data_IF_643138762459
#
_entry.id   IF_643138762459
#
_cell.length_a   1.000
_cell.length_b   1.000
_cell.length_c   1.000
_cell.angle_alpha   90.00
_cell.angle_beta   90.00
_cell.angle_gamma   90.00
#
_symmetry.space_group_name_H-M   'P 1'
#
loop_
_entity.id
_entity.type
_entity.pdbx_description
1 polymer ?
#
# COMPACT_ATOMS: atom_id res chain seq x y z
N UNK A 1 29.81 -31.31 -84.03
CA UNK A 1 29.56 -31.06 -83.06
C UNK A 1 29.76 -29.77 -82.70
N UNK A 2 31.36 -29.43 -81.98
CA UNK A 2 31.43 -28.21 -81.14
C UNK A 2 31.18 -26.57 -82.47
N UNK A 3 32.10 -26.88 -83.62
CA UNK A 3 32.38 -25.67 -84.33
C UNK A 3 30.80 -25.22 -85.19
N UNK A 4 29.50 -26.29 -85.56
CA UNK A 4 28.15 -25.25 -85.50
C UNK A 4 27.62 -25.32 -83.85
N UNK A 5 27.86 -25.10 -83.39
CA UNK A 5 27.39 -24.93 -81.86
C UNK A 5 27.92 -23.12 -81.95
N UNK A 6 29.15 -23.26 -81.94
CA UNK A 6 29.50 -21.72 -81.84
C UNK A 6 29.32 -21.03 -83.02
N UNK A 7 28.84 -21.46 -84.24
CA UNK A 7 28.43 -20.66 -84.81
C UNK A 7 27.06 -20.44 -85.35
N UNK A 8 26.21 -21.65 -84.12
CA UNK A 8 24.55 -20.95 -83.72
C UNK A 8 25.08 -20.07 -83.01
N UNK A 9 25.96 -20.19 -81.41
CA UNK A 9 25.67 -19.23 -80.38
C UNK A 9 26.27 -17.56 -81.43
N UNK A 10 27.30 -17.62 -82.18
CA UNK A 10 27.55 -15.95 -82.67
C UNK A 10 26.33 -15.73 -83.39
N UNK A 11 25.85 -16.05 -84.01
CA UNK A 11 24.48 -15.78 -84.72
C UNK A 11 23.26 -15.50 -83.74
N UNK A 12 23.12 -16.10 -83.26
CA UNK A 12 22.26 -15.75 -81.53
C UNK A 12 22.80 -15.06 -80.74
N UNK A 13 23.89 -14.63 -80.46
CA UNK A 13 24.56 -12.89 -79.80
C UNK A 13 24.19 -11.72 -80.80
N UNK A 14 24.44 -12.11 -82.01
CA UNK A 14 24.33 -10.83 -83.17
C UNK A 14 22.81 -10.37 -83.40
N UNK A 15 21.81 -11.21 -83.65
CA UNK A 15 20.64 -11.16 -84.22
C UNK A 15 19.82 -9.74 -83.21
N UNK A 16 19.78 -8.87 -84.13
CA UNK A 16 19.24 -7.61 -83.00
C UNK A 16 18.02 -7.46 -82.45
N UNK A 17 17.18 -8.67 -82.89
CA UNK A 17 15.62 -8.96 -82.21
C UNK A 17 16.23 -9.72 -80.94
N UNK A 18 16.83 -10.56 -80.94
CA UNK A 18 16.83 -11.11 -79.25
C UNK A 18 17.85 -10.10 -78.57
N UNK A 19 18.80 -9.14 -79.51
CA UNK A 19 19.29 -8.02 -78.55
C UNK A 19 17.80 -7.52 -77.86
N UNK A 20 17.01 -6.92 -78.80
CA UNK A 20 16.32 -5.76 -78.07
C UNK A 20 15.35 -6.33 -76.89
N UNK A 21 14.93 -8.12 -77.19
CA UNK A 21 14.33 -8.80 -75.99
C UNK A 21 14.86 -8.91 -74.88
N UNK A 22 16.12 -9.18 -74.86
CA UNK A 22 17.22 -8.98 -73.69
C UNK A 22 17.22 -7.88 -73.52
N UNK A 23 17.02 -6.67 -73.95
CA UNK A 23 17.49 -5.20 -72.95
C UNK A 23 15.79 -4.92 -72.54
N UNK A 24 14.58 -4.92 -73.42
CA UNK A 24 13.13 -4.96 -72.77
C UNK A 24 13.24 -5.56 -71.54
N UNK A 25 13.70 -6.92 -71.81
CA UNK A 25 13.43 -7.77 -70.25
C UNK A 25 14.51 -7.05 -69.50
N UNK A 26 15.80 -6.88 -69.32
CA UNK A 26 16.58 -6.08 -68.65
C UNK A 26 15.50 -4.84 -67.73
N UNK A 27 15.33 -3.68 -68.78
CA UNK A 27 13.83 -3.00 -68.54
C UNK A 27 13.15 -3.44 -67.59
N UNK A 28 12.23 -4.57 -68.29
CA UNK A 28 10.77 -5.09 -67.43
C UNK A 28 12.17 -5.29 -66.20
N UNK A 29 12.65 -6.00 -65.55
CA UNK A 29 13.41 -6.59 -64.54
C UNK A 29 13.86 -5.00 -63.82
N UNK A 30 14.34 -4.07 -64.41
CA UNK A 30 14.79 -3.12 -63.64
C UNK A 30 13.74 -1.93 -63.42
N UNK A 31 12.39 -1.56 -64.11
CA UNK A 31 11.35 -0.84 -63.27
C UNK A 31 10.81 -1.76 -62.35
N UNK A 32 10.47 -3.14 -62.06
CA UNK A 32 10.36 -4.08 -61.39
C UNK A 32 10.65 -4.06 -59.91
N UNK A 33 11.88 -3.39 -60.27
CA UNK A 33 12.87 -3.49 -59.42
C UNK A 33 12.89 -2.42 -58.59
N UNK A 34 12.80 -1.16 -59.28
CA UNK A 34 12.48 0.19 -58.88
C UNK A 34 11.04 0.89 -58.03
N UNK A 35 10.22 -0.02 -58.70
CA UNK A 35 8.47 -0.03 -58.68
C UNK A 35 8.49 -0.47 -56.52
N UNK A 36 9.33 -2.07 -56.77
CA UNK A 36 9.33 -2.65 -55.24
C UNK A 36 10.02 -1.84 -54.29
N UNK A 37 11.16 -1.34 -54.94
CA UNK A 37 11.97 -0.32 -53.86
C UNK A 37 11.08 0.76 -53.60
N UNK A 38 10.28 1.52 -54.25
CA UNK A 38 9.45 2.91 -54.19
C UNK A 38 8.08 2.28 -53.14
N UNK A 39 7.93 1.10 -53.56
CA UNK A 39 6.44 0.79 -52.70
C UNK A 39 7.05 0.19 -51.36
N UNK A 40 8.21 -0.39 -51.07
CA UNK A 40 9.08 -0.72 -49.78
C UNK A 40 9.08 0.93 -49.40
N UNK A 41 9.59 1.72 -49.81
CA UNK A 41 10.05 3.39 -48.92
C UNK A 41 8.98 3.54 -48.90
N UNK A 42 7.55 3.91 -49.49
CA UNK A 42 6.23 4.38 -49.28
C UNK A 42 5.75 3.73 -48.12
N UNK A 43 5.66 2.45 -47.91
CA UNK A 43 5.49 1.80 -46.30
C UNK A 43 6.10 2.25 -45.59
N UNK A 44 7.31 1.89 -45.49
CA UNK A 44 8.20 2.48 -44.36
C UNK A 44 8.26 4.02 -43.68
N UNK A 45 7.51 5.27 -45.16
CA UNK A 45 7.24 6.42 -44.98
C UNK A 45 5.85 6.23 -44.06
N UNK A 46 4.50 5.81 -44.19
CA UNK A 46 3.83 5.33 -43.87
C UNK A 46 3.79 4.99 -42.21
N UNK A 47 4.58 4.01 -41.92
CA UNK A 47 4.97 3.09 -40.83
C UNK A 47 5.04 4.38 -40.28
N UNK A 48 6.55 5.47 -40.70
CA UNK A 48 7.07 6.20 -39.81
C UNK A 48 5.93 7.16 -39.31
N UNK A 49 5.19 7.94 -40.42
CA UNK A 49 4.26 8.92 -39.80
C UNK A 49 3.47 8.27 -39.05
N UNK A 50 2.47 7.19 -39.03
CA UNK A 50 1.90 6.64 -37.99
C UNK A 50 2.47 6.41 -36.76
N UNK A 51 3.52 6.28 -36.93
CA UNK A 51 4.15 5.84 -35.56
C UNK A 51 4.65 7.61 -34.75
N UNK A 52 5.20 8.34 -35.59
CA UNK A 52 5.28 9.64 -34.78
C UNK A 52 4.18 10.25 -34.69
N UNK A 53 2.62 10.05 -34.98
CA UNK A 53 1.41 10.52 -34.67
C UNK A 53 1.04 9.70 -33.87
N UNK A 54 0.72 8.68 -33.16
CA UNK A 54 0.66 7.87 -32.09
C UNK A 54 1.52 8.71 -30.52
N UNK A 55 3.04 9.12 -31.16
CA UNK A 55 3.91 9.02 -30.11
C UNK A 55 3.51 10.76 -30.15
N UNK A 56 3.09 12.06 -30.67
CA UNK A 56 2.71 12.70 -30.33
C UNK A 56 1.22 12.68 -29.54
N UNK A 57 0.46 12.04 -30.14
CA UNK A 57 -1.27 11.95 -29.47
C UNK A 57 -0.76 11.01 -27.88
N UNK A 58 0.10 9.85 -27.92
CA UNK A 58 0.11 9.91 -26.31
C UNK A 58 1.30 11.10 -25.38
N UNK A 59 1.86 11.60 -25.92
CA UNK A 59 2.57 12.82 -25.24
C UNK A 59 1.47 13.82 -24.92
N UNK A 60 0.17 14.51 -25.55
CA UNK A 60 -0.40 15.02 -25.22
C UNK A 60 -1.54 14.48 -23.99
N UNK A 61 -1.78 13.26 -24.48
CA UNK A 61 -2.54 12.89 -23.43
C UNK A 61 -1.84 12.49 -21.66
N UNK A 62 -0.49 12.14 -22.08
CA UNK A 62 -0.01 12.11 -20.95
C UNK A 62 0.38 13.97 -20.32
N UNK A 63 0.45 14.89 -21.17
CA UNK A 63 0.72 16.22 -20.77
C UNK A 63 -0.38 16.57 -19.97
N UNK A 64 -2.22 16.19 -20.62
CA UNK A 64 -3.62 16.52 -19.84
C UNK A 64 -3.37 15.75 -18.79
N UNK A 65 -3.05 14.65 -18.57
CA UNK A 65 -3.11 14.19 -17.07
C UNK A 65 -2.12 14.43 -16.42
N UNK A 66 -1.03 14.75 -16.30
CA UNK A 66 -0.17 15.78 -15.50
C UNK A 66 -0.57 16.96 -15.15
N UNK A 67 -1.78 17.34 -15.97
CA UNK A 67 -2.30 19.32 -15.87
C UNK A 67 -3.50 18.82 -14.82
N UNK A 68 -4.06 17.91 -15.32
CA UNK A 68 -5.96 17.32 -14.39
C UNK A 68 -5.54 16.97 -13.12
N UNK A 69 -4.01 16.13 -13.38
CA UNK A 69 -3.56 15.64 -11.44
C UNK A 69 -3.02 16.86 -11.03
N UNK A 70 -2.21 17.94 -11.59
CA UNK A 70 -1.69 19.34 -11.09
C UNK A 70 -3.10 20.05 -10.67
N UNK A 71 -4.12 19.91 -11.30
CA UNK A 71 -5.37 20.83 -10.99
C UNK A 71 -6.10 20.16 -9.36
N UNK A 72 -5.65 18.77 -9.68
CA UNK A 72 -6.76 18.00 -8.61
C UNK A 72 -6.42 18.24 -7.17
N UNK A 73 -4.82 18.19 -7.23
CA UNK A 73 -3.35 18.47 -6.33
C UNK A 73 -3.62 20.43 -5.17
N UNK A 74 -3.62 21.24 -6.32
CA UNK A 74 -3.50 22.44 -6.06
C UNK A 74 -5.55 22.73 -5.11
N UNK A 75 -6.46 21.85 -6.29
CA UNK A 75 -7.73 21.80 -5.40
C UNK A 75 -7.88 21.26 -3.84
N UNK A 76 -7.55 20.23 -3.64
CA UNK A 76 -7.92 19.72 -2.59
C UNK A 76 -6.26 20.17 -1.29
N UNK A 77 -5.44 21.05 -2.32
CA UNK A 77 -4.76 22.21 -1.03
C UNK A 77 -5.46 22.97 -0.40
N UNK A 78 -6.24 23.80 -1.53
CA UNK A 78 -6.82 24.28 -0.77
C UNK A 78 -8.29 24.52 -0.25
N UNK A 79 -8.53 23.25 -0.62
CA UNK A 79 -10.03 22.83 0.98
C UNK A 79 -9.14 22.72 2.10
N UNK A 80 -7.87 21.47 2.10
CA UNK A 80 -6.92 21.55 3.29
C UNK A 80 -6.98 22.66 3.91
N UNK A 81 -6.32 23.85 3.75
CA UNK A 81 -6.26 25.17 3.81
C UNK A 81 -7.47 25.72 4.53
N UNK A 82 -8.40 26.12 3.80
CA UNK A 82 -9.89 26.52 3.92
C UNK A 82 -10.35 25.56 5.60
N UNK A 83 -10.41 24.12 5.71
CA UNK A 83 -10.80 23.52 6.73
C UNK A 83 -9.72 23.63 7.94
N UNK A 84 -8.77 24.12 7.93
CA UNK A 84 -7.62 24.23 8.63
C UNK A 84 -8.06 25.68 9.16
N UNK A 85 -8.43 26.90 8.36
CA UNK A 85 -8.53 28.03 8.71
C UNK A 85 -9.94 28.33 9.92
N UNK A 86 -10.95 26.95 8.74
CA UNK A 86 -11.55 27.22 9.61
C UNK A 86 -11.83 26.01 11.17
N UNK A 87 -11.07 25.87 11.14
CA UNK A 87 -10.88 25.49 12.62
C UNK A 87 -10.42 26.27 13.39
N UNK A 88 -9.20 26.59 12.77
CA UNK A 88 -8.45 27.70 13.95
C UNK A 88 -9.46 29.13 14.41
N UNK A 89 -10.07 29.23 13.24
CA UNK A 89 -11.09 30.07 13.26
C UNK A 89 -11.89 29.76 14.81
N UNK A 90 -12.94 28.52 14.83
CA UNK A 90 -14.04 27.83 15.69
C UNK A 90 -12.83 27.64 17.22
N UNK A 91 -11.93 27.05 17.07
CA UNK A 91 -11.09 27.17 18.33
C UNK A 91 -10.86 28.25 18.78
N UNK A 92 -10.35 29.52 17.85
CA UNK A 92 -10.16 30.85 18.70
C UNK A 92 -11.75 31.66 19.33
N UNK A 93 -12.82 31.33 18.59
CA UNK A 93 -14.00 31.72 18.89
C UNK A 93 -14.69 31.00 20.06
N UNK A 94 -14.16 29.81 20.35
CA UNK A 94 -14.49 29.00 22.03
C UNK A 94 -13.79 29.65 22.73
N UNK A 95 -12.15 29.78 22.68
CA UNK A 95 -11.38 30.10 23.71
C UNK A 95 -12.22 31.66 24.26
N UNK A 96 -11.70 32.80 23.04
CA UNK A 96 -12.80 34.06 23.22
C UNK A 96 -13.89 33.90 23.94
N UNK A 97 -14.76 33.42 23.83
CA UNK A 97 -16.49 33.08 23.93
C UNK A 97 -15.94 33.49 25.46
N UNK A 98 -15.29 32.61 26.26
CA UNK A 98 -15.37 31.61 27.78
C UNK A 98 -14.52 32.57 28.44
N UNK A 99 -13.01 32.89 27.81
CA UNK A 99 -12.44 33.94 28.24
C UNK A 99 -13.30 35.12 28.73
N UNK A 100 -14.20 35.96 27.86
CA UNK A 100 -14.80 36.99 27.80
C UNK A 100 -15.73 37.19 29.08
N UNK A 101 -16.38 35.68 29.50
CA UNK A 101 -16.87 35.57 30.44
C UNK A 101 -16.28 34.97 31.89
N UNK A 102 -15.12 35.23 31.58
CA UNK A 102 -13.93 34.82 32.89
C UNK A 102 -13.96 33.14 33.38
N UNK A 103 -13.99 32.12 32.38
CA UNK A 103 -14.78 30.95 32.33
C UNK A 103 -15.45 30.60 33.54
N UNK A 104 -16.59 31.61 33.94
CA UNK A 104 -17.86 31.49 34.67
C UNK A 104 -17.41 31.70 36.05
N UNK A 105 -16.92 32.00 36.74
CA UNK A 105 -16.31 33.00 37.81
C UNK A 105 -17.25 31.64 38.81
N UNK A 106 -15.68 30.70 39.17
CA UNK A 106 -15.84 29.63 40.46
C UNK A 106 -14.46 29.88 40.82
N UNK A 107 -13.89 28.93 41.98
CA UNK A 107 -12.71 28.59 42.76
C UNK A 107 -11.73 28.44 41.39
N UNK A 108 -10.65 28.98 41.59
CA UNK A 108 -9.65 28.55 40.98
C UNK A 108 -9.61 26.68 40.41
N UNK A 109 -9.67 25.80 40.90
CA UNK A 109 -10.06 24.35 40.88
C UNK A 109 -11.22 24.24 39.96
N UNK A 110 -12.05 24.97 39.45
CA UNK A 110 -13.22 24.78 38.97
C UNK A 110 -13.39 25.47 37.42
N UNK A 111 -12.18 26.47 37.49
CA UNK A 111 -11.62 27.12 36.66
C UNK A 111 -10.69 26.39 35.57
N UNK A 112 -9.71 25.94 36.29
CA UNK A 112 -9.14 24.99 35.83
C UNK A 112 -9.63 23.79 35.01
N UNK A 113 -10.46 22.78 35.45
CA UNK A 113 -11.36 21.65 35.22
C UNK A 113 -11.98 22.21 33.88
N UNK A 114 -12.48 23.55 34.02
CA UNK A 114 -13.05 24.24 32.17
C UNK A 114 -11.97 24.36 31.51
N UNK A 115 -11.09 25.18 31.57
CA UNK A 115 -10.17 24.90 30.42
C UNK A 115 -9.96 23.99 29.78
N UNK A 116 -9.18 22.67 30.92
CA UNK A 116 -9.15 21.33 30.46
C UNK A 116 -9.97 20.58 29.58
N UNK A 117 -11.44 20.78 30.05
CA UNK A 117 -12.85 20.26 28.94
C UNK A 117 -12.71 21.40 27.80
N UNK A 118 -12.36 22.74 27.42
CA UNK A 118 -12.72 23.73 26.51
C UNK A 118 -11.21 23.25 25.84
N UNK A 119 -9.94 22.63 25.99
CA UNK A 119 -8.67 22.15 25.25
C UNK A 119 -9.02 20.96 24.58
N UNK A 120 -9.87 19.80 25.55
CA UNK A 120 -9.82 18.54 24.94
C UNK A 120 -10.72 19.03 23.75
N UNK A 121 -11.96 19.23 23.54
CA UNK A 121 -12.55 19.76 23.06
C UNK A 121 -12.40 21.18 21.58
N UNK A 122 -11.28 21.26 21.71
CA UNK A 122 -10.63 22.16 20.95
C UNK A 122 -9.45 21.09 20.21
N UNK A 123 -8.62 19.72 20.74
CA UNK A 123 -8.61 19.04 20.39
C UNK A 123 -8.70 17.91 19.58
N UNK A 124 -10.29 17.16 20.19
CA UNK A 124 -11.25 16.69 19.27
C UNK A 124 -12.00 16.85 18.32
N UNK A 125 -12.91 17.91 18.39
CA UNK A 125 -13.97 18.33 17.56
C UNK A 125 -13.28 19.08 16.00
N UNK A 126 -14.64 18.98 15.20
CA UNK A 126 -13.86 19.73 14.10
C UNK A 126 -14.90 21.37 13.82
N UNK A 127 -14.98 21.81 12.97
CA UNK A 127 -15.37 23.33 12.94
C UNK A 127 -16.38 23.60 13.29
N UNK A 128 -17.23 22.45 12.72
CA UNK A 128 -18.96 22.43 12.91
C UNK A 128 -19.29 22.69 14.33
N UNK A 129 -19.22 21.13 15.00
CA UNK A 129 -19.38 20.76 16.42
C UNK A 129 -18.58 21.87 17.54
N UNK A 130 -17.40 22.25 17.08
CA UNK A 130 -17.09 23.91 18.22
C UNK A 130 -18.23 24.75 17.68
N UNK A 131 -18.48 25.42 16.75
CA UNK A 131 -19.36 26.09 16.53
C UNK A 131 -20.61 26.19 17.73
N UNK A 132 -21.18 24.95 16.96
CA UNK A 132 -22.41 24.71 17.55
C UNK A 132 -21.93 24.46 19.01
N UNK A 133 -21.39 24.45 19.86
CA UNK A 133 -20.58 24.21 21.00
C UNK A 133 -20.70 25.71 22.10
N UNK A 134 -19.63 26.46 20.83
CA UNK A 134 -19.18 28.31 21.42
C UNK A 134 -20.60 28.51 21.05
N UNK A 135 -21.86 28.04 20.58
CA UNK A 135 -23.22 29.08 20.39
C UNK A 135 -23.67 28.65 21.30
N UNK A 136 -23.97 27.32 22.04
CA UNK A 136 -24.36 26.94 23.07
C UNK A 136 -24.09 27.36 24.35
N UNK A 137 -22.67 27.89 24.17
CA UNK A 137 -21.92 28.40 25.33
C UNK A 137 -22.44 29.91 25.59
N UNK A 138 -22.72 30.75 24.37
CA UNK A 138 -22.65 31.99 24.20
C UNK A 138 -23.89 32.21 25.11
N UNK A 139 -25.15 31.50 24.91
CA UNK A 139 -25.81 31.64 26.26
C UNK A 139 -25.99 31.84 27.96
N UNK A 140 -25.20 30.71 28.22
CA UNK A 140 -24.85 30.42 29.85
C UNK A 140 -23.96 31.30 30.53
N UNK A 141 -24.45 31.95 31.24
CA UNK A 141 -24.00 32.62 32.50
C UNK A 141 -23.40 31.67 33.71
N UNK A 142 -23.63 30.60 34.05
CA UNK A 142 -23.14 29.70 35.03
C UNK A 142 -22.07 28.37 34.57
N UNK A 143 -20.87 28.52 35.19
CA UNK A 143 -20.07 27.28 35.33
C UNK A 143 -20.56 26.00 35.38
N UNK A 144 -21.33 26.02 35.78
CA UNK A 144 -21.49 24.22 36.07
C UNK A 144 -22.57 23.87 34.64
N UNK A 145 -24.14 24.93 34.55
CA UNK A 145 -24.04 24.84 32.90
C UNK A 145 -22.98 24.35 31.91
N UNK A 146 -22.42 25.28 31.58
CA UNK A 146 -21.04 25.08 30.84
C UNK A 146 -20.47 24.32 30.42
N UNK A 147 -19.69 23.31 32.00
CA UNK A 147 -19.17 22.52 31.93
C UNK A 147 -20.04 21.13 32.03
N UNK A 148 -21.40 20.73 32.12
CA UNK A 148 -22.42 20.02 31.84
C UNK A 148 -22.21 19.78 29.99
N UNK A 149 -22.55 21.24 29.57
CA UNK A 149 -22.75 21.02 27.80
C UNK A 149 -21.16 20.53 27.23
N UNK A 150 -19.93 20.70 28.43
CA UNK A 150 -18.89 20.39 27.53
C UNK A 150 -18.51 18.96 27.85
N UNK A 151 -19.17 17.85 29.06
CA UNK A 151 -18.67 16.98 29.40
C UNK A 151 -19.92 15.71 28.64
N UNK A 152 -21.34 16.46 28.73
CA UNK A 152 -21.91 15.80 27.47
C UNK A 152 -21.50 14.93 26.15
N UNK A 153 -21.34 16.21 25.98
CA UNK A 153 -19.97 16.76 24.44
C UNK A 153 -19.37 15.48 24.57
N UNK A 154 -17.96 15.34 25.17
CA UNK A 154 -17.18 15.45 25.52
C UNK A 154 -17.66 13.63 25.22
N UNK A 155 -18.70 13.42 26.31
CA UNK A 155 -19.20 11.75 26.29
C UNK A 155 -19.67 10.86 25.07
N UNK A 156 -20.89 12.06 25.13
CA UNK A 156 -20.82 11.61 23.29
C UNK A 156 -19.99 11.33 22.11
N UNK A 157 -18.84 12.04 22.20
CA UNK A 157 -17.67 11.55 21.12
C UNK A 157 -16.70 10.52 21.64
N UNK A 158 -16.64 10.51 23.38
CA UNK A 158 -15.97 9.18 23.67
C UNK A 158 -17.02 8.05 23.16
N UNK A 159 -17.86 8.25 23.62
CA UNK A 159 -19.01 6.82 23.10
C UNK A 159 -19.06 6.54 22.03
N UNK A 160 -19.06 7.43 21.13
CA UNK A 160 -19.23 7.84 19.28
C UNK A 160 -18.14 7.12 18.91
N UNK A 161 -17.13 7.00 19.41
CA UNK A 161 -15.90 6.83 19.09
C UNK A 161 -15.39 5.06 19.56
N UNK A 162 -15.75 4.93 20.90
CA UNK A 162 -15.73 3.59 20.99
C UNK A 162 -16.89 2.33 20.06
N UNK A 163 -18.36 3.31 19.80
CA UNK A 163 -19.38 2.59 19.06
C UNK A 163 -18.48 2.54 17.48
N UNK A 164 -17.75 3.52 17.30
CA UNK A 164 -17.54 3.05 15.67
C UNK A 164 -15.65 2.24 15.94
N UNK A 165 -15.42 1.78 17.16
CA UNK A 165 -14.56 0.59 17.40
C UNK A 165 -15.72 -0.57 17.20
N UNK A 166 -16.18 -0.53 17.66
CA UNK A 166 -17.87 -1.83 17.68
C UNK A 166 -18.87 -1.63 16.42
N UNK A 167 -17.91 -1.72 15.09
CA UNK A 167 -18.94 -1.56 13.95
C UNK A 167 -20.10 -1.48 13.68
N UNK A 168 -20.33 -0.32 12.80
CA UNK A 168 -21.55 -0.43 11.85
C UNK A 168 -20.26 -0.33 10.07
N UNK A 169 -20.31 -1.29 9.46
CA UNK A 169 -20.24 -1.13 7.91
C UNK A 169 -21.01 -0.14 7.53
N UNK A 170 -20.17 0.25 6.55
CA UNK A 170 -20.48 1.01 5.04
C UNK A 170 -20.23 2.78 5.43
N UNK A 171 -19.47 3.89 4.81
CA UNK A 171 -18.86 3.09 2.82
C UNK A 171 -17.78 3.79 3.05
N UNK A 172 -17.04 3.44 1.63
CA UNK A 172 -15.94 3.92 0.64
C UNK A 172 -14.48 4.21 1.66
N UNK A 173 -13.91 2.95 1.49
CA UNK A 173 -12.80 3.06 1.15
C UNK A 173 -12.32 2.26 0.99
N UNK A 174 -12.02 1.72 -0.73
CA UNK A 174 -11.83 0.24 -1.67
C UNK A 174 -10.20 -0.22 -1.38
N UNK A 175 -9.69 0.71 -0.45
CA UNK A 175 -7.94 -0.14 -0.21
C UNK A 175 -7.60 -0.13 1.43
N UNK A 176 -8.89 -0.39 2.16
CA UNK A 176 -8.27 -0.96 3.83
C UNK A 176 -9.31 -1.56 4.00
N UNK A 177 -9.69 -2.62 3.67
CA UNK A 177 -10.58 -3.98 4.05
C UNK A 177 -9.57 -5.03 4.70
N UNK A 178 -8.67 -5.01 4.05
CA UNK A 178 -8.03 -6.51 4.17
C UNK A 178 -6.95 -6.63 5.60
N UNK A 179 -7.95 -7.52 6.37
CA UNK A 179 -7.21 -7.93 7.80
C UNK A 179 -5.82 -9.03 7.72
N UNK A 180 -5.40 -8.49 8.71
CA UNK A 180 -3.79 -9.07 9.09
C UNK A 180 -4.30 -10.62 8.96
N UNK A 181 -5.39 -11.06 9.03
CA UNK A 181 -5.50 -13.08 8.75
C UNK A 181 -5.58 -13.14 7.26
N UNK A 182 -6.42 -11.94 6.26
CA UNK A 182 -6.64 -11.90 5.00
C UNK A 182 -5.05 -12.00 4.13
N UNK A 183 -4.42 -10.76 4.82
CA UNK A 183 -3.10 -10.48 4.12
C UNK A 183 -1.93 -11.95 4.26
N UNK A 184 -2.04 -12.95 5.40
CA UNK A 184 -1.22 -13.33 5.43
C UNK A 184 -1.59 -14.99 4.67
N UNK A 185 -3.06 -14.94 4.56
CA UNK A 185 -3.46 -16.05 3.92
C UNK A 185 -2.76 -15.77 2.04
N UNK A 186 -2.87 -14.86 1.91
CA UNK A 186 -2.52 -13.94 0.69
C UNK A 186 -1.22 -14.26 0.39
N UNK A 187 -0.15 -14.36 1.38
CA UNK A 187 0.76 -14.52 1.37
C UNK A 187 1.05 -16.20 1.25
N UNK A 188 0.60 -16.81 1.99
CA UNK A 188 0.21 -18.46 1.65
C UNK A 188 -0.12 -18.71 0.41
N UNK A 189 -1.03 -18.42 -0.14
CA UNK A 189 -1.77 -18.79 -1.22
C UNK A 189 -0.72 -18.61 -2.50
N UNK A 190 -0.15 -17.30 -2.31
CA UNK A 190 0.58 -16.83 -3.66
C UNK A 190 2.30 -17.60 -3.61
N UNK A 191 2.81 -18.48 -1.97
CA UNK A 191 3.58 -19.41 -2.22
C UNK A 191 3.19 -20.56 -2.77
N UNK A 192 1.93 -20.99 -2.87
CA UNK A 192 1.32 -21.92 -3.45
C UNK A 192 1.16 -22.38 -4.22
N UNK A 193 1.08 -21.44 -5.13
CA UNK A 193 0.31 -21.22 -6.93
C UNK A 193 1.45 -20.21 -6.88
N UNK A 194 2.89 -20.82 -7.47
CA UNK A 194 3.88 -20.39 -7.96
C UNK A 194 3.91 -19.45 -9.42
N UNK A 195 4.85 -18.61 -10.40
CA UNK A 195 4.35 -17.54 -11.50
C UNK A 195 4.53 -19.38 -12.23
N UNK A 196 3.46 -19.37 -13.19
CA UNK A 196 3.55 -20.66 -13.88
C UNK A 196 2.02 -21.54 -14.36
N UNK A 197 1.41 -21.31 -13.08
CA UNK A 197 0.21 -21.84 -12.47
C UNK A 197 -0.98 -21.00 -13.63
N UNK A 198 -1.40 -22.23 -14.44
CA UNK A 198 -2.82 -22.04 -15.17
C UNK A 198 -3.60 -21.31 -14.20
N UNK A 199 -4.91 -20.72 -14.12
CA UNK A 199 -6.03 -19.89 -13.62
C UNK A 199 -5.12 -19.66 -12.03
N UNK A 200 -4.12 -19.44 -11.85
CA UNK A 200 -3.29 -18.55 -10.56
C UNK A 200 -4.10 -17.75 -9.93
N UNK A 201 -4.78 -16.97 -10.34
CA UNK A 201 -5.66 -15.74 -9.42
C UNK A 201 -7.15 -16.29 -9.27
N UNK A 202 -7.33 -17.32 -9.84
CA UNK A 202 -8.88 -18.12 -9.51
C UNK A 202 -8.63 -19.08 -8.17
N UNK A 203 -7.67 -19.88 -8.26
CA UNK A 203 -7.09 -20.67 -6.85
C UNK A 203 -6.67 -19.71 -5.72
N UNK A 204 -6.05 -18.74 -5.97
CA UNK A 204 -5.64 -17.80 -4.66
C UNK A 204 -6.82 -16.85 -4.44
N UNK A 205 -8.07 -16.40 -5.07
CA UNK A 205 -9.31 -16.51 -4.70
C UNK A 205 -9.98 -17.18 -4.09
N UNK A 206 -10.19 -18.64 -4.30
CA UNK A 206 -10.65 -19.60 -3.75
C UNK A 206 -10.44 -19.82 -2.72
N UNK A 207 -8.63 -20.31 -2.18
CA UNK A 207 -8.15 -20.37 -1.09
C UNK A 207 -7.99 -19.31 0.04
N UNK A 208 -8.53 -17.99 -0.15
CA UNK A 208 -8.88 -17.10 0.64
C UNK A 208 -10.08 -17.28 0.92
N UNK A 209 -10.87 -17.15 0.09
CA UNK A 209 -12.27 -17.09 0.68
C UNK A 209 -12.53 -18.30 1.83
N UNK A 210 -12.48 -19.36 0.77
CA UNK A 210 -13.06 -20.70 1.80
C UNK A 210 -12.04 -20.84 3.18
N UNK A 211 -10.67 -20.47 3.48
CA UNK A 211 -9.98 -19.85 4.43
C UNK A 211 -9.87 -19.01 5.30
N UNK A 212 -10.73 -17.71 4.89
CA UNK A 212 -11.40 -16.54 5.67
C UNK A 212 -12.46 -16.75 7.15
N UNK A 213 -11.84 -16.83 8.10
CA UNK A 213 -12.92 -17.18 9.06
C UNK A 213 -14.00 -15.97 9.50
N UNK A 214 -13.71 -14.81 8.95
CA UNK A 214 -15.16 -14.00 8.79
C UNK A 214 -16.10 -14.77 7.55
N UNK A 215 -17.23 -15.62 7.75
CA UNK A 215 -18.46 -15.61 7.10
C UNK A 215 -19.05 -14.78 6.80
N UNK A 216 -18.95 -13.45 7.61
CA UNK A 216 -19.90 -12.53 6.87
C UNK A 216 -19.48 -11.25 5.96
N UNK A 217 -17.80 -11.49 5.58
CA UNK A 217 -17.16 -10.76 4.79
C UNK A 217 -17.03 -10.84 3.55
N UNK A 218 -17.28 -9.24 2.80
CA UNK A 218 -17.25 -9.53 1.60
C UNK A 218 -16.35 -10.55 0.52
N UNK A 219 -17.01 -11.87 -0.20
CA UNK A 219 -15.98 -11.90 -0.89
C UNK A 219 -14.98 -11.67 -1.38
N UNK A 220 -13.71 -11.73 -1.84
CA UNK A 220 -12.73 -11.33 -2.51
C UNK A 220 -12.85 -11.81 -3.59
N UNK A 221 -12.55 -10.59 -4.53
CA UNK A 221 -12.68 -11.08 -6.47
C UNK A 221 -11.08 -11.67 -6.93
N UNK A 222 -10.82 -11.97 -8.07
CA UNK A 222 -9.47 -11.78 -8.73
C UNK A 222 -8.80 -10.75 -8.99
N UNK A 223 -9.71 -9.21 -8.73
CA UNK A 223 -9.61 -8.33 -9.01
C UNK A 223 -8.43 -7.68 -7.71
N UNK A 224 -9.72 -8.12 -6.90
CA UNK A 224 -8.74 -7.18 -5.24
C UNK A 224 -7.36 -8.00 -4.82
N UNK A 225 -7.25 -9.06 -5.10
CA UNK A 225 -6.14 -10.25 -4.78
C UNK A 225 -4.97 -9.45 -5.79
N UNK A 226 -4.97 -9.28 -7.07
CA UNK A 226 -4.23 -8.57 -8.28
C UNK A 226 -3.94 -7.62 -7.30
N UNK A 227 -5.03 -6.24 -7.01
CA UNK A 227 -4.26 -5.20 -6.43
C UNK A 227 -3.95 -5.06 -5.31
N UNK A 228 -4.05 -6.00 -4.32
CA UNK A 228 -3.17 -6.06 -3.09
C UNK A 228 -2.63 -6.70 -3.37
N UNK A 229 -1.90 -7.79 -4.07
CA UNK A 229 -0.65 -8.40 -3.96
C UNK A 229 0.40 -7.35 -4.72
N UNK A 230 -0.35 -6.07 -6.34
CA UNK A 230 0.58 -5.48 -6.55
C UNK A 230 1.17 -4.46 -5.70
N UNK A 231 -0.03 -3.95 -4.81
CA UNK A 231 0.33 -3.12 -3.36
C UNK A 231 1.53 -3.44 -2.62
N UNK A 232 1.06 -5.05 -1.59
CA UNK A 232 2.01 -5.47 -1.28
C UNK A 232 3.34 -5.88 -2.06
N UNK A 233 3.74 -5.58 -3.40
CA UNK A 233 5.02 -5.96 -3.60
C UNK A 233 5.30 -4.59 -4.07
N UNK A 234 4.47 -3.39 -4.19
CA UNK A 234 4.86 -1.99 -3.87
C UNK A 234 5.55 -1.56 -3.21
N UNK A 235 5.21 -1.60 -1.90
CA UNK A 235 5.59 -1.48 -0.70
C UNK A 235 6.78 -2.08 -0.31
N UNK A 236 7.21 -3.30 -0.51
CA UNK A 236 8.18 -3.71 -1.21
C UNK A 236 9.47 -4.22 -2.11
N UNK A 237 10.38 -2.54 -1.98
CA UNK A 237 11.23 -2.13 -2.55
C UNK A 237 12.58 -3.56 -2.67
N UNK A 238 12.87 -3.56 -3.93
CA UNK A 238 13.75 -5.00 -3.87
C UNK A 238 15.13 -5.35 -2.88
N UNK A 239 15.06 -4.83 -2.43
CA UNK A 239 16.68 -4.61 -1.18
C UNK A 239 16.44 -5.99 -0.61
N UNK A 240 14.83 -6.10 -0.01
CA UNK A 240 14.88 -6.70 1.45
C UNK A 240 13.82 -7.92 1.57
N UNK A 241 14.35 -8.20 0.29
CA UNK A 241 13.90 -10.23 -0.11
C UNK A 241 13.84 -11.46 1.35
N UNK A 242 15.11 -10.92 1.54
CA UNK A 242 15.78 -12.56 2.28
C UNK A 242 15.63 -11.60 3.72
N UNK A 243 15.40 -10.37 3.94
CA UNK A 243 15.38 -10.06 5.95
C UNK A 243 13.77 -10.00 6.20
N UNK A 244 12.44 -9.73 5.01
CA UNK A 244 11.27 -10.15 5.28
C UNK A 244 11.02 -11.19 4.91
N UNK A 245 11.34 -12.29 4.86
CA UNK A 245 11.31 -13.36 4.91
C UNK A 245 11.96 -14.15 6.34
N UNK A 246 12.59 -13.32 7.12
CA UNK A 246 13.02 -13.80 8.48
C UNK A 246 12.32 -12.90 9.62
N UNK A 247 11.66 -11.87 9.30
CA UNK A 247 10.42 -11.08 9.72
C UNK A 247 9.05 -11.85 9.77
N UNK A 248 8.58 -11.81 8.93
CA UNK A 248 7.17 -12.88 8.26
C UNK A 248 6.99 -14.01 8.93
N UNK A 249 8.36 -15.10 9.27
CA UNK A 249 8.75 -16.01 10.07
C UNK A 249 8.39 -16.00 11.46
N UNK A 250 8.36 -14.42 11.78
CA UNK A 250 8.75 -14.06 13.27
C UNK A 250 7.13 -13.21 13.79
N UNK A 251 6.59 -12.97 12.82
CA UNK A 251 4.80 -12.51 12.64
C UNK A 251 4.40 -13.37 13.24
N UNK A 252 4.15 -14.63 12.39
CA UNK A 252 3.61 -15.43 12.96
C UNK A 252 3.40 -16.10 13.55
N UNK A 253 4.56 -15.82 14.22
CA UNK A 253 4.67 -16.45 16.15
C UNK A 253 4.63 -15.26 17.10
N UNK A 254 3.81 -13.88 16.81
CA UNK A 254 3.95 -12.45 17.49
C UNK A 254 2.71 -12.68 18.28
N UNK A 255 1.44 -13.08 17.29
CA UNK A 255 -0.08 -13.56 17.95
C UNK A 255 0.28 -14.65 19.34
N UNK A 256 1.48 -15.69 19.46
CA UNK A 256 1.68 -16.28 20.60
C UNK A 256 2.91 -15.95 21.73
N UNK A 257 2.94 -14.62 21.57
CA UNK A 257 4.34 -14.50 22.21
C UNK A 257 4.13 -12.64 22.98
N UNK A 258 3.43 -12.88 23.83
CA UNK A 258 3.33 -11.57 24.97
C UNK A 258 4.30 -12.52 26.41
N UNK A 259 5.20 -12.35 26.24
CA UNK A 259 5.97 -12.82 27.67
C UNK A 259 6.05 -11.97 28.48
N UNK A 260 4.78 -12.29 29.04
CA UNK A 260 4.59 -11.32 30.46
C UNK A 260 6.12 -10.97 31.59
N UNK A 261 5.74 -10.15 32.06
CA UNK A 261 7.27 -9.89 32.65
C UNK A 261 7.20 -10.40 33.63
N UNK A 262 6.40 -11.35 34.59
CA UNK A 262 6.58 -12.38 35.15
C UNK A 262 6.97 -13.38 34.95
N UNK A 263 6.49 -14.28 33.26
CA UNK A 263 6.82 -15.02 33.34
C UNK A 263 8.54 -14.74 32.53
N UNK A 264 8.74 -13.82 31.90
CA UNK A 264 10.27 -13.79 31.59
C UNK A 264 10.97 -13.90 33.22
N UNK A 265 10.72 -12.92 34.05
CA UNK A 265 11.42 -13.20 35.46
C UNK A 265 11.56 -14.74 36.04
N UNK A 266 10.49 -15.73 35.77
CA UNK A 266 10.40 -17.19 36.02
C UNK A 266 11.39 -18.11 35.33
N UNK A 267 11.82 -17.69 34.04
CA UNK A 267 12.51 -17.97 32.77
C UNK A 267 14.08 -17.59 33.63
N UNK A 268 14.43 -16.71 33.87
CA UNK A 268 15.80 -15.94 34.16
C UNK A 268 15.71 -16.57 35.29
N UNK A 269 15.04 -17.14 36.22
CA UNK A 269 14.92 -17.88 37.55
C UNK A 269 15.04 -19.31 37.01
N UNK A 270 14.56 -20.20 36.15
CA UNK A 270 15.00 -21.20 36.04
C UNK A 270 16.27 -21.46 34.75
N UNK A 271 16.46 -20.27 33.89
CA UNK A 271 17.89 -20.61 33.54
C UNK A 271 18.78 -20.80 34.75
N UNK A 272 19.29 -20.11 36.13
CA UNK A 272 19.62 -19.94 37.03
C UNK A 272 19.71 -21.39 37.51
N UNK A 273 18.64 -21.92 37.76
CA UNK A 273 18.74 -22.86 38.55
C UNK A 273 19.02 -24.37 38.10
N UNK A 274 18.40 -24.56 36.38
CA UNK A 274 18.88 -25.69 35.61
C UNK A 274 19.94 -25.11 35.24
N UNK A 275 21.41 -26.15 35.30
CA UNK A 275 22.85 -25.90 34.55
C UNK A 275 22.41 -26.23 33.52
N UNK A 276 23.46 -26.04 32.61
CA UNK A 276 23.57 -26.65 31.00
C UNK A 276 23.89 -27.75 30.98
N UNK A 277 24.48 -28.30 31.27
CA UNK A 277 24.97 -29.73 31.76
C UNK A 277 23.64 -30.77 31.63
N UNK A 278 22.71 -30.39 32.57
CA UNK A 278 21.06 -31.40 32.71
C UNK A 278 20.76 -31.66 31.23
N UNK A 279 21.28 -32.90 30.73
CA UNK A 279 20.00 -33.57 29.61
C UNK A 279 18.82 -33.02 29.56
N UNK A 280 17.93 -32.72 30.33
CA UNK A 280 16.35 -32.40 30.38
C UNK A 280 16.25 -30.95 30.72
N UNK A 281 17.02 -30.33 30.99
CA UNK A 281 17.32 -28.71 31.33
C UNK A 281 16.16 -28.06 30.54
N UNK A 282 15.97 -28.28 29.64
CA UNK A 282 14.46 -27.32 28.74
C UNK A 282 13.16 -27.97 29.16
N UNK A 283 13.07 -29.27 29.45
CA UNK A 283 11.78 -29.52 30.33
C UNK A 283 11.57 -29.49 31.21
N UNK A 284 12.73 -29.09 32.17
CA UNK A 284 12.31 -28.65 33.56
C UNK A 284 12.57 -26.97 33.75
N UNK A 285 12.58 -25.84 32.88
CA UNK A 285 12.26 -24.40 32.47
C UNK A 285 10.78 -24.54 32.00
N UNK A 286 10.48 -25.28 30.72
CA UNK A 286 9.25 -25.68 30.57
C UNK A 286 8.45 -25.66 31.31
N UNK A 287 8.45 -26.51 32.38
CA UNK A 287 7.50 -26.93 33.47
C UNK A 287 7.65 -25.99 34.39
N UNK A 288 8.36 -25.37 34.45
CA UNK A 288 9.11 -24.08 35.89
C UNK A 288 7.92 -22.78 35.68
N UNK A 289 8.13 -23.13 34.05
CA UNK A 289 7.87 -21.14 33.18
C UNK A 289 6.24 -21.61 33.23
N UNK A 290 5.20 -22.56 32.72
CA UNK A 290 4.36 -22.85 32.22
C UNK A 290 4.02 -22.53 30.92
N UNK A 291 5.09 -22.45 30.26
CA UNK A 291 5.40 -22.44 28.35
C UNK A 291 5.90 -23.94 28.07
N UNK A 292 6.03 -23.78 26.47
CA UNK A 292 6.33 -25.13 26.16
C UNK A 292 7.89 -24.88 26.05
N UNK A 293 8.40 -26.20 25.93
CA UNK A 293 10.04 -25.91 25.81
C UNK A 293 10.52 -25.63 24.86
N UNK A 294 9.69 -25.24 23.29
CA UNK A 294 10.21 -24.67 22.02
C UNK A 294 9.76 -23.35 22.30
N UNK A 295 9.22 -22.56 23.13
CA UNK A 295 9.05 -20.99 23.22
C UNK A 295 10.20 -20.73 24.17
N UNK A 296 10.35 -21.67 25.45
CA UNK A 296 11.80 -20.92 26.22
C UNK A 296 12.79 -21.19 25.29
N UNK A 297 13.25 -22.49 24.79
CA UNK A 297 14.39 -21.56 24.05
C UNK A 297 14.55 -20.83 22.65
N UNK A 298 13.12 -20.90 22.06
CA UNK A 298 13.25 -19.60 21.41
C UNK A 298 13.39 -18.23 21.73
N UNK A 299 12.77 -18.04 22.99
CA UNK A 299 13.14 -16.42 23.59
C UNK A 299 14.68 -16.53 24.81
N UNK A 300 15.20 -17.50 25.05
CA UNK A 300 16.45 -17.65 25.33
C UNK A 300 17.56 -17.03 24.02
N UNK A 301 17.24 -18.06 22.84
CA UNK A 301 18.01 -17.50 21.65
C UNK A 301 17.76 -16.01 21.08
N UNK A 302 16.79 -15.73 21.74
CA UNK A 302 16.60 -14.18 21.33
C UNK A 302 17.22 -13.23 22.22
N UNK A 303 17.36 -13.36 23.77
CA UNK A 303 17.80 -12.82 24.88
C UNK A 303 19.23 -13.01 24.40
N UNK A 304 19.66 -14.14 24.08
CA UNK A 304 21.37 -14.12 23.90
C UNK A 304 22.02 -13.10 23.30
N UNK A 305 21.20 -13.25 21.72
CA UNK A 305 21.18 -12.29 20.87
C UNK A 305 21.27 -11.10 21.18
N UNK A 306 20.36 -10.43 21.55
CA UNK A 306 20.37 -9.43 22.56
C UNK A 306 21.57 -8.59 23.06
N UNK A 307 21.60 -9.49 24.00
CA UNK A 307 23.32 -9.08 24.76
C UNK A 307 24.47 -9.46 23.84
N UNK A 308 24.49 -10.17 23.01
CA UNK A 308 25.67 -10.10 22.33
C UNK A 308 26.02 -9.10 21.02
N UNK A 309 24.57 -8.32 20.37
CA UNK A 309 24.52 -7.17 19.80
C UNK A 309 24.96 -5.77 20.97
N UNK A 310 24.48 -5.73 22.19
CA UNK A 310 24.56 -5.04 23.20
C UNK A 310 26.16 -4.46 23.43
N UNK A 311 26.77 -6.19 23.74
CA UNK A 311 28.47 -6.07 23.99
C UNK A 311 29.34 -5.28 22.65
N UNK A 312 28.59 -5.84 21.45
CA UNK A 312 29.28 -5.48 20.41
C UNK A 312 29.49 -4.06 19.98
N UNK A 313 28.19 -3.34 20.71
CA UNK A 313 28.04 -1.82 20.35
C UNK A 313 28.68 -1.38 21.52
N UNK A 314 29.08 -1.42 22.27
CA UNK A 314 29.83 -1.26 23.64
C UNK A 314 31.58 -1.49 23.87
N UNK A 315 31.52 -2.01 22.20
CA UNK A 315 33.27 -1.95 22.05
C UNK A 315 33.86 -1.40 21.15
#
# INVERSE_FOLDING_TARGET
MKRIRNLVEIAYRKDPRIAMFKEQEKLKKENQRNERRKALEEKKAEDERKKLEIELENKKVEEEKLEKERQQRAYEKRIKEQQKKLLGEARRKLRRTAEGKNYWDADVSSKLSCLEAIEYVCLRFDAVQLNEITAKLELLSNITEAMSVLNVQIHEEITKNETKNEVPQNTTDNASNWTSDEITLLVKATNLYPAGTTRRWSEITNYINEHCESKNAKKKTEKDILIQVKTLKSLTNAQDQKKVKDILLNSAKKSELEWKAEEQKLLEAALRKFASTDPNRWENIANYVGKSKKDCIRRFKYLAEVVKNKKQQLY
#
